data_IF_796479357493
#
_entry.id   IF_796479357493
#
_cell.length_a   1.000
_cell.length_b   1.000
_cell.length_c   1.000
_cell.angle_alpha   90.00
_cell.angle_beta   90.00
_cell.angle_gamma   90.00
#
_symmetry.space_group_name_H-M   'P 1'
#
loop_
_entity.id
_entity.type
_entity.pdbx_description
1 polymer ?
#
# COMPACT_ATOMS: atom_id res chain seq x y z
N UNK A 1 59.35 -22.45 53.80
CA UNK A 1 58.32 -20.84 53.26
C UNK A 1 58.41 -21.14 51.71
N UNK A 2 56.96 -21.52 51.31
CA UNK A 2 56.76 -21.24 49.58
C UNK A 2 55.42 -20.21 50.02
N UNK A 3 56.16 -19.52 49.48
CA UNK A 3 54.88 -18.23 48.58
C UNK A 3 53.73 -18.71 47.85
N UNK A 4 52.39 -18.79 47.66
CA UNK A 4 51.85 -19.31 46.34
C UNK A 4 51.34 -17.53 46.06
N UNK A 5 51.55 -17.56 44.73
CA UNK A 5 51.47 -16.47 43.82
C UNK A 5 50.21 -16.76 42.81
N UNK A 6 48.82 -15.76 43.63
CA UNK A 6 47.54 -16.05 43.05
C UNK A 6 47.61 -15.54 41.96
N UNK A 7 47.05 -16.08 40.92
CA UNK A 7 46.95 -15.31 39.44
C UNK A 7 45.71 -15.15 39.19
N UNK A 8 45.43 -13.37 39.22
CA UNK A 8 43.99 -12.98 38.93
C UNK A 8 44.01 -13.05 37.09
N UNK A 9 43.14 -14.10 36.60
CA UNK A 9 42.50 -14.01 35.30
C UNK A 9 41.56 -12.81 35.47
N UNK A 10 42.02 -12.06 34.62
CA UNK A 10 41.02 -10.72 34.21
C UNK A 10 40.22 -10.79 32.60
N UNK A 11 38.72 -11.68 33.20
CA UNK A 11 37.70 -11.77 31.90
C UNK A 11 37.47 -10.64 31.32
N UNK A 12 38.06 -10.68 30.15
CA UNK A 12 37.40 -9.65 29.22
C UNK A 12 36.25 -9.82 28.54
N UNK A 13 34.88 -9.46 29.05
CA UNK A 13 33.65 -9.26 28.56
C UNK A 13 33.49 -8.65 27.34
N UNK A 14 33.24 -8.73 26.11
CA UNK A 14 33.22 -8.69 24.64
C UNK A 14 31.78 -8.49 24.56
N UNK A 15 31.34 -7.16 24.68
CA UNK A 15 30.43 -6.52 24.28
C UNK A 15 29.97 -6.67 23.14
N UNK A 16 28.90 -7.63 22.24
CA UNK A 16 28.64 -7.83 21.15
C UNK A 16 27.06 -6.94 21.16
N UNK A 17 27.31 -5.57 20.65
CA UNK A 17 26.18 -4.93 20.26
C UNK A 17 25.95 -5.35 19.18
N UNK A 18 24.63 -6.08 18.91
CA UNK A 18 24.18 -6.83 18.12
C UNK A 18 23.18 -5.67 17.26
N UNK A 19 23.83 -5.39 16.10
CA UNK A 19 22.54 -3.89 15.52
C UNK A 19 21.71 -5.34 14.92
N UNK A 20 20.28 -4.27 15.66
CA UNK A 20 19.23 -4.72 14.87
C UNK A 20 19.20 -4.45 13.48
N UNK A 21 19.14 -5.44 12.28
CA UNK A 21 18.55 -5.27 11.17
C UNK A 21 17.19 -4.94 11.25
N UNK A 22 17.04 -3.46 10.23
CA UNK A 22 15.45 -3.19 10.20
C UNK A 22 14.79 -4.11 9.30
N UNK A 23 14.25 -4.42 9.36
CA UNK A 23 13.20 -5.51 8.62
C UNK A 23 13.52 -5.14 7.14
N UNK A 24 13.20 -5.63 6.25
CA UNK A 24 13.19 -5.25 4.66
C UNK A 24 11.92 -4.55 4.11
N UNK A 25 12.22 -3.37 3.88
CA UNK A 25 10.66 -2.91 3.21
C UNK A 25 10.09 -3.73 2.65
N UNK A 26 8.70 -3.53 1.71
CA UNK A 26 8.52 -4.13 1.05
C UNK A 26 8.58 -3.46 -0.11
N UNK A 27 9.17 -4.94 -1.30
CA UNK A 27 9.54 -4.80 -2.66
C UNK A 27 8.32 -3.99 -3.33
N UNK A 28 9.35 -3.29 -3.79
CA UNK A 28 8.37 -2.12 -4.92
C UNK A 28 8.36 -3.20 -6.34
N UNK A 29 7.41 -2.56 -7.32
CA UNK A 29 6.06 -2.31 -6.56
C UNK A 29 5.16 -2.92 -5.99
N UNK A 30 4.42 -1.61 -5.03
CA UNK A 30 3.28 -2.70 -3.95
C UNK A 30 2.23 -1.62 -4.34
N UNK A 31 1.12 -2.06 -3.70
CA UNK A 31 -0.20 -1.17 -3.51
C UNK A 31 -0.45 -0.65 -2.36
N UNK A 32 -0.96 0.87 -2.30
CA UNK A 32 -1.36 1.14 -0.80
C UNK A 32 -2.81 2.49 -1.28
N UNK A 33 -3.32 3.00 -0.35
CA UNK A 33 -4.53 3.81 -0.66
C UNK A 33 -4.18 5.23 0.61
N UNK A 34 -4.68 6.01 -0.25
CA UNK A 34 -5.24 7.39 0.69
C UNK A 34 -5.39 7.41 1.69
N UNK A 35 -4.39 7.66 3.24
CA UNK A 35 -5.41 7.62 4.27
C UNK A 35 -5.89 8.71 4.76
N UNK A 36 -6.16 9.83 4.26
CA UNK A 36 -6.32 11.24 5.11
C UNK A 36 -7.44 11.30 3.18
N UNK A 37 -8.68 12.46 3.62
CA UNK A 37 -9.18 13.16 2.66
C UNK A 37 -8.26 14.17 1.89
N UNK A 38 -7.28 14.62 2.18
CA UNK A 38 -6.75 15.83 1.21
C UNK A 38 -5.16 15.37 1.24
N UNK A 39 -4.09 14.64 0.47
CA UNK A 39 -3.14 14.26 0.39
C UNK A 39 -2.35 14.90 -0.86
N UNK A 40 -1.45 15.95 -0.34
CA UNK A 40 -0.17 16.38 -1.65
C UNK A 40 0.93 15.45 -2.18
N UNK A 41 0.86 15.40 -3.41
CA UNK A 41 1.87 15.03 -3.88
C UNK A 41 3.05 16.11 -4.67
N UNK A 42 4.25 15.72 -4.33
CA UNK A 42 5.67 16.54 -4.63
C UNK A 42 6.49 16.10 -5.33
N UNK A 43 6.77 17.18 -6.07
CA UNK A 43 7.50 17.03 -7.37
C UNK A 43 9.15 16.14 -7.07
N UNK A 44 9.01 16.29 -5.47
CA UNK A 44 10.58 15.45 -4.71
C UNK A 44 10.15 14.89 -3.57
N UNK A 45 10.89 14.22 -2.84
CA UNK A 45 11.18 13.36 -1.65
C UNK A 45 11.41 14.63 -0.47
N UNK A 46 10.46 15.47 -0.04
CA UNK A 46 10.91 16.41 0.92
C UNK A 46 9.81 17.67 0.90
N UNK A 47 9.52 18.05 2.12
CA UNK A 47 8.61 18.84 2.07
C UNK A 47 8.99 20.71 1.65
N UNK A 48 10.34 20.63 1.42
CA UNK A 48 10.84 21.38 0.58
C UNK A 48 10.48 21.72 -1.17
N UNK A 49 10.04 20.72 -1.56
CA UNK A 49 9.47 20.73 -2.64
C UNK A 49 8.03 20.80 -2.84
N UNK A 50 7.76 21.54 -4.32
CA UNK A 50 6.59 22.26 -4.52
C UNK A 50 5.44 21.19 -4.45
N UNK A 51 4.39 21.34 -4.23
CA UNK A 51 3.13 20.42 -4.51
C UNK A 51 3.02 20.59 -6.02
N UNK A 52 2.78 19.46 -6.80
CA UNK A 52 2.40 19.56 -7.55
C UNK A 52 0.77 19.20 -8.29
N UNK A 53 0.16 18.70 -7.56
CA UNK A 53 -1.17 17.79 -7.38
C UNK A 53 -1.77 17.68 -5.77
N UNK A 54 -2.89 17.67 -5.39
CA UNK A 54 -3.54 17.71 -4.57
C UNK A 54 -4.86 16.54 -4.66
N UNK A 55 -4.79 15.63 -4.05
CA UNK A 55 -5.67 14.64 -4.34
C UNK A 55 -7.14 14.85 -2.69
N UNK A 56 -7.92 14.74 -3.33
CA UNK A 56 -9.25 15.06 -2.29
C UNK A 56 -10.26 13.69 -2.12
N UNK A 57 -9.42 12.82 -1.73
CA UNK A 57 -10.16 11.35 -2.11
C UNK A 57 -9.87 9.82 -0.88
N UNK A 58 -10.20 9.72 -0.06
CA UNK A 58 -9.79 8.93 0.86
C UNK A 58 -9.93 7.58 0.35
N UNK A 59 -8.61 6.57 0.30
CA UNK A 59 -9.47 5.42 -0.04
C UNK A 59 -8.78 5.61 -1.74
N UNK A 60 -8.34 6.28 -2.64
CA UNK A 60 -8.01 6.32 -3.32
C UNK A 60 -6.46 5.42 -3.87
N UNK A 61 -6.76 4.16 -4.56
CA UNK A 61 -5.27 3.23 -5.09
C UNK A 61 -4.76 4.02 -5.56
N UNK A 62 -3.11 3.63 -4.63
CA UNK A 62 -2.08 4.35 -5.40
C UNK A 62 -1.04 2.98 -5.48
N UNK A 63 -0.08 2.93 -6.64
CA UNK A 63 0.97 2.38 -6.83
C UNK A 63 2.19 2.82 -6.54
N UNK A 64 2.78 1.99 -5.68
CA UNK A 64 3.90 2.40 -4.87
C UNK A 64 5.00 2.26 -5.75
N UNK A 65 6.00 3.15 -6.55
CA UNK A 65 7.06 2.45 -7.41
C UNK A 65 8.68 2.76 -7.06
N UNK A 66 8.73 3.76 -6.08
CA UNK A 66 10.16 4.20 -4.99
C UNK A 66 9.65 4.19 -3.72
N UNK A 67 11.05 3.74 -3.48
CA UNK A 67 11.19 4.16 -2.32
C UNK A 67 11.98 5.25 -1.51
N UNK A 68 12.24 6.36 -0.72
CA UNK A 68 13.61 7.16 -0.45
C UNK A 68 12.85 7.34 1.47
N UNK A 69 13.60 6.73 2.28
CA UNK A 69 13.16 7.55 3.76
C UNK A 69 11.42 6.90 4.08
N UNK A 70 11.48 7.86 4.28
CA UNK A 70 9.99 8.17 4.81
C UNK A 70 8.88 8.83 3.15
N UNK A 71 9.53 8.51 2.50
CA UNK A 71 9.24 9.14 1.28
C UNK A 71 8.73 8.20 0.22
N UNK A 72 7.31 7.96 -0.64
CA UNK A 72 7.25 6.69 -1.39
C UNK A 72 6.94 7.86 -2.75
N UNK A 73 7.59 7.20 -3.74
CA UNK A 73 7.02 7.75 -5.03
C UNK A 73 6.22 6.86 -5.67
N UNK A 74 4.75 7.60 -5.89
CA UNK A 74 3.34 6.74 -6.57
C UNK A 74 3.58 7.22 -7.84
N UNK A 75 2.54 6.36 -8.47
CA UNK A 75 1.86 6.70 -9.56
C UNK A 75 0.38 6.23 -9.00
N UNK A 76 -0.75 7.14 -9.45
CA UNK A 76 -1.77 7.46 -9.52
C UNK A 76 -2.93 6.63 -10.83
N UNK A 77 -3.91 6.28 -10.43
CA UNK A 77 -5.13 5.87 -11.45
C UNK A 77 -4.77 6.58 -12.99
N UNK A 78 -4.12 7.86 -13.12
CA UNK A 78 -4.32 8.66 -14.27
C UNK A 78 -2.58 8.44 -15.26
N UNK A 79 -2.12 7.63 -14.00
CA UNK A 79 -0.53 7.60 -14.49
C UNK A 79 0.77 9.06 -14.43
N UNK A 80 -0.04 9.40 -13.41
CA UNK A 80 0.64 10.66 -12.72
C UNK A 80 1.82 10.41 -11.57
N UNK A 81 2.92 10.68 -11.41
CA UNK A 81 3.77 10.26 -10.43
C UNK A 81 4.39 11.30 -9.76
N UNK A 82 4.67 11.18 -8.95
CA UNK A 82 4.98 12.15 -7.92
C UNK A 82 5.77 11.41 -6.02
N UNK A 83 5.80 12.35 -5.67
CA UNK A 83 6.04 11.90 -3.85
C UNK A 83 4.97 11.91 -2.59
N UNK A 84 4.84 11.35 -2.06
CA UNK A 84 4.18 11.22 -1.17
C UNK A 84 4.90 10.58 0.21
N UNK A 85 4.49 11.18 1.35
CA UNK A 85 5.09 10.85 2.64
C UNK A 85 4.20 10.06 3.20
N UNK A 86 5.07 9.05 3.62
CA UNK A 86 4.22 7.42 4.20
C UNK A 86 3.02 7.73 5.21
N UNK A 87 2.87 8.60 5.72
CA UNK A 87 1.99 9.08 6.64
C UNK A 87 0.75 9.08 6.30
N UNK A 88 0.66 9.69 4.87
CA UNK A 88 -0.71 9.78 3.64
C UNK A 88 -0.85 8.49 3.40
N UNK A 89 -0.20 7.50 3.34
CA UNK A 89 -0.76 5.93 2.96
C UNK A 89 -1.07 5.25 4.01
N UNK A 90 -1.87 4.12 3.43
CA UNK A 90 -2.45 3.24 3.57
C UNK A 90 -1.99 1.82 3.06
N UNK A 91 -2.35 0.57 3.67
CA UNK A 91 -1.93 -0.99 3.35
C UNK A 91 -3.32 -1.01 3.01
N UNK A 92 -4.29 -0.73 3.11
CA UNK A 92 -5.98 -0.92 3.21
C UNK A 92 -5.99 -1.48 1.38
N UNK A 93 -6.38 -2.47 1.12
CA UNK A 93 -6.69 -2.83 0.05
C UNK A 93 -7.89 -2.27 -0.62
N UNK A 94 -7.41 -1.50 -1.67
CA UNK A 94 -8.33 -1.05 -2.30
C UNK A 94 -8.10 -0.56 -4.12
N UNK A 95 -9.53 -0.49 -4.92
CA UNK A 95 -9.03 -0.04 -6.58
C UNK A 95 -10.03 0.99 -6.66
N UNK A 96 -10.03 1.51 -7.81
CA UNK A 96 -10.96 1.93 -8.45
C UNK A 96 -11.38 1.44 -9.49
N UNK A 97 -12.52 1.57 -10.38
CA UNK A 97 -13.31 1.32 -11.21
C UNK A 97 -12.79 2.02 -12.31
N UNK A 98 -12.06 1.09 -13.27
CA UNK A 98 -11.47 1.75 -14.96
C UNK A 98 -12.75 1.48 -15.99
N UNK A 99 -13.46 0.39 -15.97
CA UNK A 99 -14.14 0.39 -16.97
C UNK A 99 -15.43 1.29 -17.03
N UNK A 100 -16.28 1.72 -17.90
CA UNK A 100 -17.43 2.36 -17.99
C UNK A 100 -18.48 2.00 -17.03
N UNK A 101 -18.70 1.04 -16.69
CA UNK A 101 -19.31 0.57 -15.45
C UNK A 101 -18.76 -0.83 -15.46
N UNK A 102 -18.63 -1.77 -13.99
CA UNK A 102 -18.50 -2.69 -13.22
C UNK A 102 -20.08 -3.00 -12.88
N UNK A 103 -20.46 -4.12 -13.17
CA UNK A 103 -21.65 -5.19 -11.87
C UNK A 103 -20.67 -5.70 -11.12
N UNK A 104 -21.31 -5.18 -10.02
CA UNK A 104 -21.39 -5.98 -8.39
C UNK A 104 -22.03 -7.03 -8.85
N UNK A 105 -21.63 -8.34 -8.41
CA UNK A 105 -22.21 -9.48 -8.60
C UNK A 105 -22.59 -10.31 -7.25
N UNK A 106 -23.85 -11.20 -7.11
CA UNK A 106 -23.85 -11.92 -6.08
C UNK A 106 -22.90 -12.98 -5.94
N UNK A 107 -22.19 -13.47 -7.07
CA UNK A 107 -21.31 -14.46 -6.88
C UNK A 107 -20.36 -14.00 -7.95
N UNK A 108 -19.10 -14.95 -7.78
CA UNK A 108 -17.86 -14.75 -8.62
C UNK A 108 -18.01 -15.47 -10.06
N UNK A 109 -18.57 -14.68 -11.03
CA UNK A 109 -19.16 -15.54 -12.23
C UNK A 109 -19.69 -14.72 -13.53
N UNK A 110 -19.79 -14.63 -14.52
CA UNK A 110 -20.36 -13.80 -15.43
C UNK A 110 -21.54 -14.03 -15.62
N UNK A 111 -22.73 -15.83 -15.06
CA UNK A 111 -24.14 -16.00 -15.28
C UNK A 111 -24.62 -15.29 -13.96
N UNK A 112 -23.87 -14.92 -12.98
CA UNK A 112 -24.24 -14.38 -11.14
C UNK A 112 -24.51 -13.15 -11.89
N UNK A 113 -26.11 -12.77 -11.07
CA UNK A 113 -27.40 -11.85 -10.79
C UNK A 113 -26.20 -10.41 -10.30
N UNK A 114 -26.18 -9.38 -11.19
CA UNK A 114 -25.83 -7.93 -10.67
C UNK A 114 -27.03 -7.66 -9.71
N UNK A 115 -26.30 -7.14 -8.43
CA UNK A 115 -26.96 -6.61 -7.56
C UNK A 115 -26.91 -4.95 -7.88
N UNK A 116 -25.61 -4.61 -7.88
CA UNK A 116 -25.24 -2.97 -8.12
C UNK A 116 -24.06 -2.79 -9.45
N UNK A 117 -23.80 -1.81 -9.88
CA UNK A 117 -23.61 -1.19 -10.85
C UNK A 117 -22.50 0.29 -10.78
N UNK A 118 -21.39 0.01 -10.67
CA UNK A 118 -20.42 1.16 -9.92
C UNK A 118 -19.72 1.30 -11.28
N UNK A 119 -19.68 2.93 -11.61
CA UNK A 119 -19.66 3.59 -12.77
C UNK A 119 -17.79 3.50 -12.52
N UNK A 120 -17.42 4.27 -13.91
CA UNK A 120 -15.53 4.84 -14.02
C UNK A 120 -15.61 5.86 -12.94
N UNK A 121 -14.36 5.17 -12.20
CA UNK A 121 -14.05 6.31 -10.95
C UNK A 121 -14.42 5.89 -10.00
N UNK A 122 -15.45 5.15 -9.77
CA UNK A 122 -15.87 4.64 -8.38
C UNK A 122 -14.60 3.81 -7.42
N UNK A 123 -14.09 4.53 -5.99
CA UNK A 123 -13.50 3.61 -5.27
C UNK A 123 -14.20 2.54 -4.20
N UNK A 124 -13.76 1.77 -4.18
CA UNK A 124 -13.86 0.99 -3.11
C UNK A 124 -12.55 -0.08 -2.77
N UNK A 125 -12.98 -0.81 -1.78
CA UNK A 125 -12.52 -1.35 -0.95
C UNK A 125 -12.51 -3.11 -1.15
N UNK A 126 -11.35 -3.68 -0.90
CA UNK A 126 -11.15 -5.19 -1.64
C UNK A 126 -11.02 -5.99 -0.09
N UNK A 127 -11.84 -6.97 -0.25
CA UNK A 127 -11.53 -7.92 0.71
C UNK A 127 -10.91 -9.25 0.43
N UNK A 128 -10.79 -9.36 -1.09
CA UNK A 128 -9.80 -10.37 -1.93
C UNK A 128 -10.26 -10.46 -3.03
N UNK A 129 -9.18 -11.24 -4.16
CA UNK A 129 -9.13 -11.49 -5.60
C UNK A 129 -9.00 -12.62 -5.44
N UNK A 130 -9.44 -13.97 -6.31
CA UNK A 130 -9.55 -15.05 -6.80
C UNK A 130 -10.05 -15.25 -8.13
N UNK A 131 -8.82 -15.69 -8.93
CA UNK A 131 -9.40 -16.60 -10.29
C UNK A 131 -10.30 -15.08 -11.47
N UNK A 132 -9.37 -13.92 -11.11
CA UNK A 132 -9.93 -13.05 -12.24
C UNK A 132 -11.36 -12.16 -11.25
N UNK A 133 -11.62 -12.54 -9.95
CA UNK A 133 -12.95 -11.85 -9.60
C UNK A 133 -12.13 -11.26 -7.71
N UNK A 134 -12.59 -9.91 -7.69
CA UNK A 134 -12.71 -9.18 -6.49
C UNK A 134 -13.63 -9.27 -5.68
N UNK A 135 -13.88 -9.03 -4.54
CA UNK A 135 -14.64 -8.94 -3.49
C UNK A 135 -14.70 -7.42 -3.48
N UNK A 136 -15.53 -6.51 -3.81
CA UNK A 136 -15.74 -4.73 -4.28
C UNK A 136 -16.67 -4.34 -2.81
N UNK A 137 -16.24 -3.38 -2.55
CA UNK A 137 -16.96 -3.19 -1.41
C UNK A 137 -16.81 -1.68 -1.38
N UNK A 138 -18.22 -0.87 -2.01
CA UNK A 138 -18.26 0.70 -2.12
C UNK A 138 -19.34 1.28 -1.40
N UNK A 139 -19.05 1.74 -0.40
CA UNK A 139 -19.96 2.01 1.37
C UNK A 139 -21.16 1.07 1.75
N UNK A 140 -20.53 0.05 1.51
CA UNK A 140 -21.37 -0.63 2.44
C UNK A 140 -22.19 -1.72 1.45
N UNK A 141 -22.09 -1.62 0.14
CA UNK A 141 -22.47 -2.36 -1.60
C UNK A 141 -21.77 -3.29 -1.83
N UNK A 142 -21.87 -4.55 -1.70
CA UNK A 142 -20.74 -5.41 -1.94
C UNK A 142 -20.98 -6.22 -3.01
N UNK A 143 -20.53 -6.36 -3.73
CA UNK A 143 -20.50 -7.70 -4.62
C UNK A 143 -19.27 -8.28 -5.66
N UNK A 144 -19.19 -9.05 -6.28
CA UNK A 144 -17.99 -9.47 -7.04
C UNK A 144 -17.69 -8.85 -8.91
N UNK A 145 -16.66 -8.36 -8.45
CA UNK A 145 -15.91 -7.85 -9.70
C UNK A 145 -15.35 -8.29 -10.44
N UNK A 146 -15.03 -8.04 -11.95
CA UNK A 146 -13.61 -8.56 -12.43
C UNK A 146 -12.59 -8.02 -12.32
N UNK A 147 -11.41 -8.54 -12.10
CA UNK A 147 -10.55 -7.95 -11.68
C UNK A 147 -9.35 -6.96 -12.89
N UNK A 148 -10.00 -7.17 -13.94
CA UNK A 148 -9.32 -6.45 -14.99
C UNK A 148 -10.22 -5.23 -15.33
N UNK A 149 -11.77 -4.76 -14.97
CA UNK A 149 -12.04 -3.90 -14.73
C UNK A 149 -11.60 -2.80 -13.28
N UNK A 150 -11.07 -3.30 -12.97
CA UNK A 150 -10.12 -2.89 -11.20
C UNK A 150 -9.08 -1.86 -11.81
N UNK A 151 -8.16 -0.92 -11.42
CA UNK A 151 -6.98 -0.64 -11.19
C UNK A 151 -6.99 -0.73 -9.90
N UNK A 152 -5.82 -0.94 -9.00
CA UNK A 152 -5.36 -1.35 -7.82
C UNK A 152 -5.38 -2.92 -7.86
N UNK A 153 -5.34 -2.88 -5.97
CA UNK A 153 -4.92 -4.14 -5.00
C UNK A 153 -5.42 -5.22 -5.60
N UNK A 154 -5.89 -5.63 -6.95
CA UNK A 154 -6.02 -6.85 -7.56
C UNK A 154 -5.30 -7.81 -8.06
N UNK A 155 -4.05 -7.72 -7.61
CA UNK A 155 -3.00 -9.21 -7.75
C UNK A 155 -2.50 -9.18 -6.29
N UNK A 156 -2.63 -10.37 -6.18
CA UNK A 156 -1.79 -11.08 -4.88
C UNK A 156 -0.74 -11.84 -5.42
#
# INVERSE_FOLDING_TARGET
>A
MKQCVRGATMAIALNMAGGALAAPGKPVPYWASLSQDEARMRVGPSLDYPSNWVYRRRDLPVKVVQVLGLWRKIEDPDGAQGWMHVRLLSDTPTAIVKADAAPLRQAAGDGAMALFRAEKGVVGRLSGCASGWCNFDVKGQRGFVKADQLWGATDK
#
